data_IF_075222759603
#
_entry.id   IF_075222759603
#
_cell.length_a   1.000
_cell.length_b   1.000
_cell.length_c   1.000
_cell.angle_alpha   90.00
_cell.angle_beta   90.00
_cell.angle_gamma   90.00
#
_symmetry.space_group_name_H-M   'P 1'
#
loop_
_entity.id
_entity.type
_entity.pdbx_description
1 polymer ?
#
# COMPACT_ATOMS: atom_id res chain seq x y z
N UNK A 1 -15.49 -19.40 -3.31
CA UNK A 1 -15.15 -17.68 -3.06
C UNK A 1 -15.70 -17.99 -1.31
N UNK A 2 -15.35 -16.77 -1.31
CA UNK A 2 -15.40 -16.81 0.80
C UNK A 2 -16.30 -15.91 1.16
N UNK A 3 -17.99 -15.91 1.02
CA UNK A 3 -18.66 -15.09 0.97
C UNK A 3 -18.73 -14.62 2.48
N UNK A 4 -18.24 -15.92 3.63
CA UNK A 4 -18.83 -15.05 5.12
C UNK A 4 -17.22 -14.16 5.53
N UNK A 5 -16.08 -14.08 5.00
CA UNK A 5 -14.92 -13.68 4.97
C UNK A 5 -14.13 -14.24 6.14
N UNK A 6 -14.55 -15.76 6.44
CA UNK A 6 -13.63 -16.07 7.49
C UNK A 6 -12.07 -17.00 7.00
N UNK A 7 -11.86 -16.82 6.05
CA UNK A 7 -10.82 -17.18 5.81
C UNK A 7 -9.64 -16.04 5.48
N UNK A 8 -8.64 -16.16 6.52
CA UNK A 8 -7.48 -14.81 6.26
C UNK A 8 -6.12 -15.85 5.98
N UNK A 9 -6.52 -15.27 4.60
CA UNK A 9 -5.22 -15.32 3.28
C UNK A 9 -3.79 -14.63 3.93
N UNK A 10 -4.11 -14.48 4.62
CA UNK A 10 -2.34 -13.34 5.57
C UNK A 10 -2.67 -14.34 6.55
N UNK A 11 -2.72 -15.21 7.25
CA UNK A 11 -2.58 -16.39 8.62
C UNK A 11 -1.99 -17.40 8.41
N UNK A 12 -0.98 -17.71 8.46
CA UNK A 12 0.04 -18.77 8.65
C UNK A 12 -0.61 -20.72 8.24
N UNK A 13 -1.74 -20.53 9.13
CA UNK A 13 -2.32 -21.83 8.63
C UNK A 13 -3.08 -21.85 7.42
N UNK A 14 -3.21 -20.73 6.64
CA UNK A 14 -3.92 -20.58 5.41
C UNK A 14 -3.13 -20.41 3.95
N UNK A 15 -1.99 -20.78 4.66
CA UNK A 15 -1.00 -20.74 3.51
C UNK A 15 -1.00 -21.67 2.08
N UNK A 16 -1.42 -22.32 2.20
CA UNK A 16 -1.91 -23.68 1.16
C UNK A 16 -3.07 -22.72 0.42
N UNK A 17 -4.05 -22.01 0.82
CA UNK A 17 -5.37 -21.22 0.48
C UNK A 17 -4.64 -20.44 -0.48
N UNK A 18 -3.75 -19.34 0.40
CA UNK A 18 -3.30 -18.19 -0.14
C UNK A 18 -2.18 -18.05 -1.19
N UNK A 19 -1.76 -19.77 -1.40
CA UNK A 19 -0.92 -19.58 -2.64
C UNK A 19 -1.56 -19.72 -3.57
N UNK A 20 -2.78 -20.50 -3.89
CA UNK A 20 -4.08 -20.37 -5.40
C UNK A 20 -4.51 -19.29 -5.61
N UNK A 21 -4.77 -18.20 -4.35
CA UNK A 21 -5.63 -16.98 -3.92
C UNK A 21 -4.80 -16.11 -5.23
N UNK A 22 -6.34 -15.78 -6.13
CA UNK A 22 -6.60 -14.63 -6.98
C UNK A 22 -7.16 -13.65 -6.76
N UNK A 23 -6.55 -12.26 -6.94
CA UNK A 23 -7.55 -10.83 -6.38
C UNK A 23 -7.48 -10.22 -8.09
N UNK A 24 -8.09 -10.20 -8.60
CA UNK A 24 -8.33 -9.32 -10.21
C UNK A 24 -7.53 -10.00 -10.83
N UNK A 25 -7.09 -11.39 -10.83
CA UNK A 25 -6.75 -12.23 -11.56
C UNK A 25 -4.96 -12.02 -11.79
N UNK A 26 -4.88 -11.35 -10.17
CA UNK A 26 -3.24 -11.21 -9.85
C UNK A 26 -2.79 -12.64 -8.76
N UNK A 27 -1.61 -12.82 -8.69
CA UNK A 27 -1.84 -13.85 -7.53
C UNK A 27 -1.61 -12.96 -6.33
N UNK A 28 -1.62 -13.25 -4.47
CA UNK A 28 -2.32 -12.29 -3.74
C UNK A 28 -0.57 -11.61 -3.40
N UNK A 29 0.19 -12.20 -3.78
CA UNK A 29 2.11 -11.65 -3.77
C UNK A 29 2.13 -10.38 -4.11
N UNK A 30 1.40 -10.27 -5.15
CA UNK A 30 1.82 -8.96 -6.01
C UNK A 30 0.49 -7.79 -5.77
N UNK A 31 -0.74 -8.10 -5.31
CA UNK A 31 -1.69 -7.54 -4.85
C UNK A 31 -1.47 -7.06 -3.36
N UNK A 32 -0.94 -7.52 -2.38
CA UNK A 32 -0.61 -7.00 -0.97
C UNK A 32 0.08 -5.80 -0.84
N UNK A 33 1.65 -5.52 -1.53
CA UNK A 33 2.19 -4.93 -0.93
C UNK A 33 1.27 -3.41 -1.64
N UNK A 34 0.21 -3.47 -3.25
CA UNK A 34 -0.29 -2.23 -3.49
C UNK A 34 -1.41 -1.84 -2.47
N UNK A 35 -2.00 -2.57 -1.52
CA UNK A 35 -3.21 -2.82 -0.89
C UNK A 35 -2.35 -2.22 0.97
N UNK A 36 -1.37 -2.42 0.78
CA UNK A 36 -0.61 -2.30 2.52
C UNK A 36 0.18 -0.52 2.02
N UNK A 37 0.61 -0.47 0.59
CA UNK A 37 0.95 0.56 0.09
C UNK A 37 -0.48 1.95 0.57
N UNK A 38 -1.30 1.40 0.18
CA UNK A 38 -2.87 2.33 0.08
C UNK A 38 -3.44 2.65 1.58
N UNK A 39 -3.32 1.53 2.16
CA UNK A 39 -3.64 1.67 3.33
C UNK A 39 -2.69 2.50 4.34
N UNK A 40 -1.13 2.46 3.60
CA UNK A 40 -0.29 3.48 4.46
C UNK A 40 -0.72 5.16 4.02
N UNK A 41 -1.10 5.38 3.19
CA UNK A 41 -1.12 7.10 2.83
C UNK A 41 -2.84 6.93 3.17
N UNK A 42 -3.74 6.19 3.61
CA UNK A 42 -4.81 6.25 4.14
C UNK A 42 -5.06 6.57 5.67
N UNK A 43 -3.89 5.60 6.52
CA UNK A 43 -4.21 5.73 7.73
C UNK A 43 -4.37 6.96 8.55
N UNK A 44 -3.61 8.17 8.08
CA UNK A 44 -3.24 9.41 8.58
C UNK A 44 -3.46 10.56 7.48
N UNK A 45 -3.98 9.96 6.51
CA UNK A 45 -4.71 10.88 6.02
C UNK A 45 -5.41 12.17 5.91
N UNK A 46 -5.29 13.53 5.04
CA UNK A 46 -5.42 14.72 5.13
C UNK A 46 -6.41 15.42 3.70
N UNK A 47 -7.38 15.86 3.99
CA UNK A 47 -7.96 16.72 2.39
C UNK A 47 -8.33 15.56 1.31
N UNK A 48 -7.37 16.41 0.42
CA UNK A 48 -7.29 15.87 -0.81
C UNK A 48 -6.74 14.44 -0.69
N UNK A 49 -5.81 13.95 -0.32
CA UNK A 49 -5.32 12.82 -0.03
C UNK A 49 -5.68 11.73 0.31
N UNK A 50 -6.91 11.80 1.21
CA UNK A 50 -7.59 10.92 1.99
C UNK A 50 -9.00 10.62 0.71
N UNK A 51 -9.44 11.51 -0.38
CA UNK A 51 -10.18 11.29 -1.67
C UNK A 51 -9.36 10.50 -3.16
N UNK A 52 -8.18 11.38 -2.46
CA UNK A 52 -7.21 10.93 -4.01
C UNK A 52 -5.96 10.24 -3.50
N UNK A 53 -6.14 9.03 -3.00
CA UNK A 53 -5.03 8.40 -2.25
C UNK A 53 -4.02 7.77 -3.72
N UNK A 54 -4.36 7.32 -4.30
CA UNK A 54 -3.64 6.83 -5.64
C UNK A 54 -2.84 8.51 -6.30
N UNK A 55 -3.61 9.67 -6.40
CA UNK A 55 -2.77 10.41 -6.57
C UNK A 55 -1.54 10.92 -5.60
N UNK A 56 -1.61 10.46 -4.57
CA UNK A 56 -0.63 10.82 -3.53
C UNK A 56 0.75 9.77 -3.35
N UNK A 57 0.31 8.41 -4.21
CA UNK A 57 1.13 7.52 -4.81
C UNK A 57 1.88 7.73 -6.21
N UNK A 58 1.19 7.99 -6.85
CA UNK A 58 1.36 9.00 -8.41
C UNK A 58 1.05 9.98 -8.28
N UNK A 59 2.00 11.09 -8.56
CA UNK A 59 1.09 12.31 -8.45
C UNK A 59 1.44 12.50 -10.05
N UNK A 60 1.82 11.78 -11.05
CA UNK A 60 2.07 12.10 -12.47
C UNK A 60 0.65 11.48 -13.19
N UNK A 61 -0.12 11.07 -12.15
CA UNK A 61 -1.38 10.38 -12.75
C UNK A 61 -1.87 9.53 -13.96
N UNK A 62 -0.79 8.89 -13.50
CA UNK A 62 -0.87 7.02 -14.58
C UNK A 62 -1.35 6.05 -13.55
N UNK A 63 -1.36 6.50 -12.35
CA UNK A 63 -2.41 5.54 -11.77
C UNK A 63 -3.78 5.70 -10.50
N UNK A 64 -4.48 5.65 -10.83
CA UNK A 64 -5.55 6.09 -10.71
C UNK A 64 -6.74 4.43 -9.81
N UNK A 65 -6.15 3.57 -10.05
CA UNK A 65 -6.82 2.39 -9.30
C UNK A 65 -5.90 1.09 -8.59
N UNK A 66 -6.54 0.40 -8.41
CA UNK A 66 -5.56 -0.65 -8.13
C UNK A 66 -5.26 -1.69 -8.82
N UNK A 67 -5.94 -2.00 -10.14
CA UNK A 67 -5.78 -2.50 -11.59
C UNK A 67 -4.84 -2.01 -12.24
N UNK A 68 -4.68 -0.63 -11.98
CA UNK A 68 -3.96 -0.12 -13.23
C UNK A 68 -2.19 0.36 -12.47
N UNK A 69 -2.39 0.03 -10.82
CA UNK A 69 -1.20 -0.17 -9.45
C UNK A 69 -0.32 -1.34 -9.97
N UNK A 70 -1.06 -2.41 -10.85
CA UNK A 70 -1.09 -3.70 -10.63
C UNK A 70 -0.07 -3.95 -12.01
N UNK A 71 0.32 -2.73 -12.76
CA UNK A 71 1.33 -2.92 -14.45
C UNK A 71 2.65 -3.61 -13.18
N UNK A 72 3.11 -3.97 -14.16
CA UNK A 72 4.43 -4.47 -13.85
C UNK A 72 5.63 -4.04 -13.62
N UNK A 73 5.35 -2.47 -14.36
CA UNK A 73 6.43 -1.38 -13.79
C UNK A 73 6.62 -0.71 -12.89
N UNK A 74 5.30 -0.85 -11.92
CA UNK A 74 5.72 -0.44 -10.26
C UNK A 74 5.46 -1.51 -9.42
N UNK A 75 6.14 -2.77 -9.61
CA UNK A 75 6.43 -3.67 -9.04
C UNK A 75 7.29 -3.72 -7.78
N UNK A 76 8.61 -3.12 -8.19
CA UNK A 76 10.08 -2.69 -7.64
C UNK A 76 9.65 -1.45 -6.54
N UNK A 77 8.55 -0.80 -7.07
CA UNK A 77 8.24 0.47 -5.88
C UNK A 77 7.11 0.08 -5.12
N UNK A 78 6.19 -0.88 -5.07
CA UNK A 78 5.67 -1.19 -3.99
C UNK A 78 6.23 -2.27 -3.39
N UNK A 79 7.01 -3.21 -3.49
CA UNK A 79 7.86 -3.70 -2.92
C UNK A 79 9.17 -2.97 -1.82
N UNK A 80 9.13 -1.74 -2.55
CA UNK A 80 9.82 -0.77 -1.73
C UNK A 80 9.60 0.15 -0.83
N UNK A 81 7.96 0.13 -0.50
CA UNK A 81 7.05 0.81 0.02
C UNK A 81 7.15 0.54 1.62
N UNK A 82 7.57 1.45 2.40
CA UNK A 82 6.92 1.91 3.86
C UNK A 82 6.17 0.53 4.25
N UNK A 83 5.57 -0.12 4.96
CA UNK A 83 4.49 -0.86 5.83
C UNK A 83 3.89 -0.53 6.55
N UNK A 84 2.56 -0.56 6.72
CA UNK A 84 2.14 -0.04 8.04
C UNK A 84 2.24 -0.70 8.46
N UNK A 85 2.36 -0.30 9.75
CA UNK A 85 2.63 -0.85 11.06
C UNK A 85 2.26 0.16 12.06
N UNK A 86 2.28 -0.42 13.63
CA UNK A 86 2.01 0.53 14.73
C UNK A 86 2.70 -0.26 15.96
N UNK A 87 3.87 1.13 16.56
CA UNK A 87 4.72 1.12 17.53
C UNK A 87 4.21 0.34 18.49
N UNK A 88 2.73 1.06 19.04
CA UNK A 88 2.40 0.38 20.42
C UNK A 88 0.68 0.84 20.17
N UNK A 89 0.15 -0.02 21.34
CA UNK A 89 -1.42 0.16 21.20
C UNK A 89 -1.71 1.49 22.59
N UNK A 90 -2.48 2.52 22.13
CA UNK A 90 -2.94 3.67 23.13
C UNK A 90 -4.09 4.04 23.33
N UNK A 91 -4.43 4.58 23.88
CA UNK A 91 -6.28 4.47 24.27
C UNK A 91 -7.02 5.74 23.36
N UNK A 92 -6.22 6.54 22.86
CA UNK A 92 -6.88 7.14 21.46
C UNK A 92 -5.51 7.43 20.11
N UNK A 93 -5.65 8.52 19.22
CA UNK A 93 -4.68 8.27 18.19
C UNK A 93 -3.70 9.42 18.70
N UNK A 94 -2.82 8.48 18.50
CA UNK A 94 -1.24 9.20 19.15
C UNK A 94 -0.45 9.23 17.61
N UNK A 95 -0.16 9.82 17.17
CA UNK A 95 0.52 9.83 16.08
C UNK A 95 2.00 8.89 16.44
N UNK A 96 3.05 9.34 17.47
CA UNK A 96 4.00 8.66 18.17
C UNK A 96 3.75 7.22 18.30
N UNK A 97 2.71 6.75 18.15
CA UNK A 97 2.21 5.18 18.68
C UNK A 97 1.94 4.21 17.47
N UNK A 98 1.41 5.24 16.15
CA UNK A 98 1.37 4.74 14.46
C UNK A 98 2.15 4.47 13.95
N UNK A 99 3.19 4.35 14.69
CA UNK A 99 4.77 4.43 13.80
C UNK A 99 5.04 4.93 12.52
N UNK A 100 5.32 4.65 11.40
CA UNK A 100 5.65 5.76 10.14
C UNK A 100 4.48 6.23 9.67
N UNK A 101 4.98 7.81 9.10
CA UNK A 101 3.73 8.34 8.33
C UNK A 101 3.86 8.73 6.79
N UNK A 102 2.92 8.58 6.33
CA UNK A 102 3.14 8.51 5.14
C UNK A 102 4.01 10.05 4.38
N UNK A 103 3.49 11.05 4.46
CA UNK A 103 3.83 12.24 4.92
C UNK A 103 5.44 12.64 5.02
N UNK A 104 6.02 11.31 5.69
CA UNK A 104 7.57 11.45 6.22
C UNK A 104 8.19 10.44 5.32
N UNK A 105 7.53 9.31 5.66
CA UNK A 105 8.43 8.14 5.64
C UNK A 105 8.08 7.03 4.43
N UNK A 106 6.81 7.89 3.27
CA UNK A 106 6.37 6.81 2.22
C UNK A 106 7.60 7.59 1.26
N UNK A 107 7.73 6.77 0.25
CA UNK A 107 7.81 6.42 -1.56
C UNK A 107 6.49 7.41 -2.27
N UNK A 108 7.58 8.31 -2.78
CA UNK A 108 6.02 8.84 -4.19
C UNK A 108 6.99 8.57 -5.57
N UNK A 109 5.93 7.69 -6.14
CA UNK A 109 6.03 7.82 -7.60
C UNK A 109 5.96 8.54 -8.60
N UNK A 110 7.24 9.43 -8.78
CA UNK A 110 7.82 10.18 -9.87
C UNK A 110 8.32 9.67 -10.85
N UNK A 111 7.86 10.18 -12.26
CA UNK A 111 8.69 9.57 -13.44
C UNK A 111 9.97 10.07 -13.70
N UNK A 112 10.80 10.14 -13.59
CA UNK A 112 12.38 10.77 -13.96
C UNK A 112 13.32 10.51 -12.93
N UNK A 113 13.30 10.67 -11.68
CA UNK A 113 14.19 10.89 -10.56
C UNK A 113 15.75 10.23 -10.82
N UNK A 114 16.30 11.36 -12.01
CA UNK A 114 17.87 10.96 -11.97
C UNK A 114 18.54 11.83 -10.65
N UNK A 115 19.32 11.06 -9.80
CA UNK A 115 20.24 11.93 -8.44
C UNK A 115 21.03 12.63 -8.45
N UNK A 116 20.99 13.65 -10.24
CA UNK A 116 21.53 15.05 -10.13
C UNK A 116 20.28 16.19 -9.81
N UNK A 117 18.99 15.68 -9.37
CA UNK A 117 17.39 17.01 -9.15
C UNK A 117 17.14 17.24 -7.63
N UNK A 118 18.63 16.54 -6.81
CA UNK A 118 18.62 16.39 -5.40
C UNK A 118 19.29 17.00 -4.96
N UNK A 119 20.04 17.96 -5.01
CA UNK A 119 20.89 18.74 -4.11
C UNK A 119 20.28 19.71 -3.45
#
# INVERSE_FOLDING_TARGET
TDPGQLHNLLHADEAALAAGATILGHPLKKVLPRLDSLLFVLKSCKGTTCSRPWQALHPSGNVGSLLEALAPRFDEFYTQQTRVQFDHCELGHIVEAEGPQFEHDGAVYWKGSRWSDWT
#
